data_IF_841991229438
#
_entry.id   IF_841991229438
#
_cell.length_a   1.000
_cell.length_b   1.000
_cell.length_c   1.000
_cell.angle_alpha   90.00
_cell.angle_beta   90.00
_cell.angle_gamma   90.00
#
_symmetry.space_group_name_H-M   'P 1'
#
loop_
_entity.id
_entity.type
_entity.pdbx_description
1 polymer ?
#
# COMPACT_ATOMS: atom_id res chain seq x y z
N UNK A 1 49.86 82.41 -16.77
CA UNK A 1 49.52 81.07 -17.82
C UNK A 1 48.10 80.75 -17.73
N UNK A 2 47.50 80.50 -19.31
CA UNK A 2 45.97 80.06 -18.74
C UNK A 2 45.25 78.81 -19.12
N UNK A 3 44.10 78.86 -18.31
CA UNK A 3 43.47 77.74 -18.69
C UNK A 3 42.21 77.76 -19.65
N UNK A 4 41.89 77.28 -20.46
CA UNK A 4 41.14 77.61 -21.46
C UNK A 4 40.23 76.14 -20.58
N UNK A 5 38.34 77.10 -20.55
CA UNK A 5 37.28 76.87 -20.43
C UNK A 5 36.85 75.40 -21.42
N UNK A 6 36.05 74.68 -21.37
CA UNK A 6 35.61 73.63 -22.03
C UNK A 6 33.79 73.83 -21.60
N UNK A 7 33.14 74.43 -22.09
CA UNK A 7 31.84 74.47 -21.89
C UNK A 7 30.74 73.13 -22.49
N UNK A 8 30.50 72.27 -21.39
CA UNK A 8 29.38 70.87 -22.16
C UNK A 8 27.98 71.52 -21.94
N UNK A 9 27.74 71.36 -23.45
CA UNK A 9 26.41 71.91 -23.09
C UNK A 9 25.23 70.20 -23.09
N UNK A 10 24.22 70.95 -22.01
CA UNK A 10 23.38 69.78 -21.81
C UNK A 10 22.46 69.38 -22.63
N UNK A 11 22.72 68.40 -23.59
CA UNK A 11 21.58 67.89 -24.38
C UNK A 11 20.24 66.85 -23.30
N UNK A 12 19.21 67.66 -23.60
CA UNK A 12 18.39 66.65 -23.22
C UNK A 12 17.41 66.26 -24.24
N UNK A 13 17.71 64.39 -23.76
CA UNK A 13 16.90 63.86 -24.66
C UNK A 13 16.12 62.95 -24.01
N UNK A 14 14.68 63.71 -24.54
CA UNK A 14 13.47 62.44 -24.24
C UNK A 14 13.27 61.36 -24.24
N UNK A 15 13.36 60.10 -23.38
CA UNK A 15 13.26 58.52 -23.57
C UNK A 15 11.98 58.60 -23.29
N UNK A 16 10.96 58.47 -24.18
CA UNK A 16 9.76 57.37 -24.07
C UNK A 16 10.03 56.31 -23.09
N UNK A 17 9.79 56.30 -22.17
CA UNK A 17 9.80 54.82 -21.95
C UNK A 17 8.64 54.07 -22.21
N UNK A 18 8.26 53.22 -23.25
CA UNK A 18 7.60 51.86 -23.55
C UNK A 18 7.55 51.44 -22.44
N UNK A 19 6.52 51.45 -21.13
CA UNK A 19 6.42 50.38 -19.91
C UNK A 19 6.01 48.61 -21.14
N UNK A 20 6.39 48.27 -21.41
CA UNK A 20 5.89 46.67 -22.07
C UNK A 20 5.25 46.04 -21.07
N UNK A 21 4.03 46.21 -20.37
CA UNK A 21 3.75 45.17 -19.51
C UNK A 21 3.91 43.90 -19.86
N UNK A 22 5.12 42.99 -18.82
CA UNK A 22 5.35 42.08 -18.42
C UNK A 22 3.93 41.33 -18.01
N UNK A 23 3.04 40.91 -18.53
CA UNK A 23 1.92 39.98 -18.02
C UNK A 23 2.65 38.70 -17.87
N UNK A 24 3.13 38.61 -16.52
CA UNK A 24 3.50 37.49 -15.88
C UNK A 24 2.26 36.71 -15.88
N UNK A 25 2.05 35.86 -16.74
CA UNK A 25 0.95 34.57 -16.79
C UNK A 25 1.43 33.96 -15.48
N UNK A 26 0.95 33.91 -14.10
CA UNK A 26 1.37 33.18 -13.41
C UNK A 26 0.42 31.66 -13.68
N UNK A 27 1.23 30.93 -14.75
CA UNK A 27 0.47 29.99 -14.93
C UNK A 27 0.60 29.41 -13.37
N UNK A 28 -1.31 28.71 -13.15
CA UNK A 28 -1.10 28.08 -11.86
C UNK A 28 -0.51 26.94 -12.17
N UNK A 29 0.21 26.94 -10.87
CA UNK A 29 1.36 25.61 -10.97
C UNK A 29 0.27 24.90 -10.35
N UNK A 30 -0.05 23.88 -11.27
CA UNK A 30 -0.95 22.46 -11.41
C UNK A 30 0.20 21.86 -10.38
N UNK A 31 -1.12 21.85 -9.20
CA UNK A 31 -0.86 21.05 -7.95
C UNK A 31 -0.49 19.62 -8.57
N UNK A 32 0.61 19.05 -7.62
CA UNK A 32 1.58 18.02 -7.92
C UNK A 32 0.68 17.08 -7.71
N UNK A 33 0.01 15.82 -8.61
CA UNK A 33 -0.94 15.10 -8.74
C UNK A 33 0.43 13.87 -7.99
N UNK A 34 -0.37 13.19 -7.05
CA UNK A 34 0.22 11.93 -6.28
C UNK A 34 0.72 11.64 -7.39
N UNK A 35 2.13 10.56 -7.00
CA UNK A 35 2.84 9.37 -8.10
C UNK A 35 1.58 8.30 -8.84
N UNK A 36 0.95 8.29 -7.84
CA UNK A 36 -0.27 7.14 -8.05
C UNK A 36 -1.29 7.72 -8.59
N UNK A 37 -1.70 9.40 -9.19
CA UNK A 37 -2.52 9.39 -9.55
C UNK A 37 -3.02 9.99 -11.48
N UNK A 38 -4.03 8.82 -11.69
CA UNK A 38 -3.89 8.94 -13.39
C UNK A 38 -5.03 9.81 -13.53
N UNK A 39 -4.66 10.50 -14.83
CA UNK A 39 -5.32 11.55 -15.16
C UNK A 39 -6.56 10.94 -16.11
N UNK A 40 -7.02 9.64 -16.20
CA UNK A 40 -8.12 9.06 -16.47
C UNK A 40 -8.87 8.44 -15.47
N UNK A 41 -10.37 7.99 -15.67
CA UNK A 41 -10.74 6.59 -14.74
C UNK A 41 -10.31 5.75 -14.54
N UNK A 42 -9.82 4.77 -13.69
CA UNK A 42 -9.72 3.29 -13.99
C UNK A 42 -10.53 2.55 -13.37
N UNK A 43 -11.47 2.39 -13.73
CA UNK A 43 -12.72 1.71 -13.75
C UNK A 43 -12.43 0.19 -13.11
N UNK A 44 -11.06 -0.05 -14.55
CA UNK A 44 -10.98 -1.77 -14.03
C UNK A 44 -9.01 -1.38 -13.80
N UNK A 45 -8.67 -2.67 -13.07
CA UNK A 45 -7.60 -2.90 -12.22
C UNK A 45 -6.53 -2.51 -13.40
N UNK A 46 -5.35 -1.59 -12.95
CA UNK A 46 -4.17 -1.92 -13.60
C UNK A 46 -2.82 -2.22 -13.21
N UNK A 47 -1.90 -2.76 -13.52
CA UNK A 47 -0.65 -3.25 -13.04
C UNK A 47 -0.23 -1.43 -12.60
N UNK A 48 0.38 -1.64 -11.53
CA UNK A 48 1.28 -0.56 -10.93
C UNK A 48 2.76 -0.77 -10.77
N UNK A 49 3.25 0.18 -11.20
CA UNK A 49 4.59 0.56 -10.96
C UNK A 49 5.18 -0.66 -11.77
N UNK A 50 5.34 -1.32 -12.51
CA UNK A 50 5.58 -1.98 -13.61
C UNK A 50 7.44 -1.81 -13.61
N UNK A 51 8.52 -2.54 -13.65
CA UNK A 51 9.73 -2.61 -13.56
C UNK A 51 10.16 -2.46 -11.98
N UNK A 52 9.55 -1.59 -11.00
CA UNK A 52 10.13 -1.23 -10.43
C UNK A 52 9.25 -1.52 -8.85
N UNK A 53 7.83 -1.52 -8.96
CA UNK A 53 6.75 -2.33 -7.56
C UNK A 53 6.40 -3.65 -8.15
N UNK A 54 6.10 -3.40 -9.29
CA UNK A 54 5.50 -4.93 -9.69
C UNK A 54 6.61 -5.41 -10.77
N UNK A 55 7.07 -6.24 -10.26
CA UNK A 55 8.33 -6.89 -11.29
C UNK A 55 8.30 -8.10 -11.39
N UNK A 56 9.15 -9.46 -11.86
CA UNK A 56 8.86 -10.84 -12.16
C UNK A 56 9.19 -11.27 -10.69
N UNK A 57 9.57 -10.74 -9.42
CA UNK A 57 9.64 -11.45 -8.28
C UNK A 57 8.03 -11.30 -7.49
N UNK A 58 7.83 -12.00 -6.89
CA UNK A 58 6.69 -12.03 -5.28
C UNK A 58 6.75 -10.61 -4.61
N UNK A 59 5.76 -9.38 -5.43
CA UNK A 59 5.76 -8.05 -5.00
C UNK A 59 4.51 -7.97 -4.40
N UNK A 60 4.55 -7.09 -3.21
CA UNK A 60 3.31 -7.32 -1.80
C UNK A 60 2.99 -6.21 -1.28
N UNK A 61 1.34 -6.31 -0.90
CA UNK A 61 1.11 -5.22 -0.07
C UNK A 61 2.00 -3.67 0.26
N UNK A 62 1.14 -2.56 -0.89
CA UNK A 62 1.66 -1.50 -1.18
C UNK A 62 1.27 -0.64 0.31
N UNK A 63 1.87 0.43 0.97
CA UNK A 63 1.67 0.88 1.82
C UNK A 63 2.75 2.66 1.13
N UNK A 64 1.66 3.66 1.68
CA UNK A 64 1.85 4.74 0.69
C UNK A 64 2.03 5.79 1.95
N UNK A 65 3.46 6.42 2.58
CA UNK A 65 3.64 7.56 3.42
C UNK A 65 2.15 8.47 2.88
N UNK A 66 1.51 9.25 3.77
CA UNK A 66 0.28 10.09 3.81
C UNK A 66 0.66 11.42 2.89
N UNK A 67 1.68 11.71 1.93
CA UNK A 67 2.03 12.46 0.64
C UNK A 67 1.93 11.99 -0.31
N UNK A 68 2.24 10.49 -0.85
CA UNK A 68 2.13 9.48 -1.63
C UNK A 68 3.19 9.43 -2.34
N UNK A 69 4.41 10.18 -1.66
CA UNK A 69 6.11 9.69 -2.21
C UNK A 69 6.83 9.02 -1.78
N UNK A 70 6.67 8.45 -1.43
CA UNK A 70 7.30 6.92 -0.30
C UNK A 70 6.29 5.64 -0.35
N UNK A 71 6.90 4.96 -0.73
CA UNK A 71 5.78 3.43 -1.10
C UNK A 71 6.80 2.37 -0.76
N UNK A 72 6.29 1.26 0.53
CA UNK A 72 6.79 0.66 1.24
C UNK A 72 6.11 -0.47 0.92
N UNK A 73 6.60 -1.88 0.33
CA UNK A 73 5.68 -3.04 0.12
C UNK A 73 6.93 -4.28 0.22
N UNK A 74 6.33 -5.45 0.60
CA UNK A 74 7.24 -6.57 0.24
C UNK A 74 7.62 -7.24 -0.40
N UNK A 75 8.96 -7.47 -0.32
CA UNK A 75 9.21 -8.52 -1.72
C UNK A 75 9.67 -9.91 -1.11
N UNK A 76 9.20 -10.49 -1.42
CA UNK A 76 8.97 -12.31 -0.86
C UNK A 76 9.98 -13.34 -2.13
N UNK A 77 10.48 -13.94 -0.99
CA UNK A 77 11.82 -15.39 -1.73
C UNK A 77 10.98 -16.31 -1.33
N UNK A 78 9.78 -16.99 -1.83
CA UNK A 78 9.43 -18.21 -1.53
C UNK A 78 10.58 -19.59 -1.09
N UNK A 79 10.99 -19.34 -2.26
CA UNK A 79 12.61 -20.24 -2.04
C UNK A 79 13.35 -19.96 -0.88
N UNK A 80 13.83 -18.85 -0.35
CA UNK A 80 14.39 -18.35 1.18
C UNK A 80 13.47 -18.26 1.95
N UNK A 81 12.20 -18.53 2.28
CA UNK A 81 11.35 -18.14 3.35
C UNK A 81 11.40 -17.23 3.89
N UNK A 82 11.65 -15.80 3.11
CA UNK A 82 12.41 -14.41 3.27
C UNK A 82 11.21 -13.85 2.86
N UNK A 83 10.59 -12.89 3.53
CA UNK A 83 9.88 -11.77 3.18
C UNK A 83 10.52 -10.42 3.67
N UNK A 84 10.54 -9.26 2.39
CA UNK A 84 11.58 -8.25 2.78
C UNK A 84 10.73 -7.17 2.67
N UNK A 85 10.69 -5.86 3.52
CA UNK A 85 10.12 -4.96 3.39
C UNK A 85 11.24 -3.93 2.64
N UNK A 86 10.83 -3.28 1.69
CA UNK A 86 11.13 -2.61 0.48
C UNK A 86 11.05 -1.10 0.30
N UNK A 87 11.88 -0.42 0.54
CA UNK A 87 11.35 1.06 0.41
C UNK A 87 11.70 2.00 -1.00
N UNK A 88 10.82 2.61 -1.83
CA UNK A 88 10.77 3.26 -3.41
C UNK A 88 10.19 4.67 -2.50
N UNK A 89 10.84 5.60 -3.80
CA UNK A 89 10.66 7.01 -3.71
C UNK A 89 10.63 7.98 -4.78
N UNK A 90 9.46 8.08 -4.67
CA UNK A 90 9.13 9.03 -5.91
C UNK A 90 9.90 10.06 -6.19
N UNK A 91 11.00 10.50 -7.40
CA UNK A 91 11.86 11.56 -7.64
C UNK A 91 11.54 11.72 -9.15
N UNK A 92 11.64 13.02 -9.71
CA UNK A 92 12.03 13.12 -11.08
C UNK A 92 11.18 12.46 -11.44
N UNK A 93 9.83 12.46 -10.96
CA UNK A 93 8.60 12.22 -12.10
C UNK A 93 8.31 10.50 -11.94
N UNK A 94 9.05 9.92 -11.36
CA UNK A 94 9.19 8.36 -11.51
C UNK A 94 9.38 7.79 -10.20
N UNK A 95 9.29 6.43 -9.80
CA UNK A 95 9.48 5.53 -8.99
C UNK A 95 11.28 5.05 -8.96
N UNK A 96 12.09 4.99 -8.13
CA UNK A 96 13.40 4.83 -7.87
C UNK A 96 13.44 3.25 -7.67
N UNK A 97 14.46 2.78 -8.27
CA UNK A 97 14.82 1.51 -7.59
C UNK A 97 14.69 1.19 -6.24
N UNK A 98 14.43 -0.10 -5.70
CA UNK A 98 13.69 -0.06 -4.24
C UNK A 98 15.23 -0.40 -3.46
N UNK A 99 15.15 -0.33 -1.93
CA UNK A 99 16.35 0.26 -1.30
C UNK A 99 15.56 -1.18 -0.21
N UNK A 100 15.99 -1.88 0.60
CA UNK A 100 15.86 -2.04 1.64
C UNK A 100 15.52 -1.44 2.76
N UNK A 101 14.24 -1.48 3.28
CA UNK A 101 13.30 -0.51 4.79
C UNK A 101 15.03 -0.73 5.59
N UNK A 102 15.40 0.46 6.36
CA UNK A 102 16.12 0.09 7.50
C UNK A 102 15.86 -0.50 8.40
N UNK A 103 14.79 -0.92 8.66
CA UNK A 103 14.24 -1.98 10.15
C UNK A 103 13.81 -3.09 9.47
N UNK A 104 13.85 -3.50 7.89
CA UNK A 104 13.97 -4.88 7.58
C UNK A 104 15.50 -5.94 6.78
N UNK A 105 15.32 -6.81 6.60
CA UNK A 105 15.87 -8.11 5.93
C UNK A 105 17.31 -8.44 6.46
N UNK A 106 17.08 -8.76 8.30
CA UNK A 106 17.42 -9.60 8.85
C UNK A 106 16.57 -10.55 9.31
N UNK A 107 15.05 -10.19 9.43
CA UNK A 107 14.00 -11.66 9.64
C UNK A 107 13.38 -11.55 8.41
N UNK A 108 12.16 -12.23 8.63
CA UNK A 108 11.37 -12.48 7.44
C UNK A 108 9.98 -11.33 7.94
N UNK A 109 9.78 -10.46 7.25
CA UNK A 109 9.12 -9.30 7.60
C UNK A 109 8.02 -8.95 6.26
N UNK A 110 6.78 -8.35 6.94
CA UNK A 110 5.52 -8.65 5.75
C UNK A 110 4.73 -7.76 6.35
N UNK A 111 3.70 -7.17 5.45
CA UNK A 111 2.35 -6.35 5.67
C UNK A 111 2.56 -4.89 6.33
N UNK A 112 3.87 -4.29 5.56
CA UNK A 112 3.97 -2.85 6.04
C UNK A 112 2.35 -2.27 5.54
N UNK A 113 2.23 -1.75 7.02
CA UNK A 113 1.25 -0.16 6.52
C UNK A 113 1.72 0.92 7.54
N UNK A 114 1.23 2.10 6.70
CA UNK A 114 1.91 3.68 7.48
C UNK A 114 0.37 4.19 7.94
N UNK A 115 0.62 4.40 9.65
CA UNK A 115 -0.22 5.25 9.99
C UNK A 115 -1.05 6.39 9.24
N UNK A 116 -2.13 6.28 9.41
CA UNK A 116 -2.78 8.07 8.54
C UNK A 116 -2.22 9.13 8.38
N UNK A 117 -1.83 9.52 9.71
CA UNK A 117 -0.77 10.76 10.15
C UNK A 117 0.95 10.28 9.91
N UNK A 118 1.31 9.25 9.49
CA UNK A 118 2.70 8.91 8.55
C UNK A 118 3.41 8.93 10.35
N UNK A 119 3.01 8.73 11.71
CA UNK A 119 3.82 8.83 12.82
C UNK A 119 4.27 7.87 12.76
N UNK A 120 3.81 6.40 12.34
CA UNK A 120 4.03 4.90 12.48
C UNK A 120 4.08 4.48 11.65
N UNK A 121 5.06 2.89 11.27
CA UNK A 121 4.98 1.97 10.06
C UNK A 121 4.90 0.88 11.20
N UNK A 122 3.48 0.00 10.80
CA UNK A 122 3.54 -1.17 11.38
C UNK A 122 3.79 -2.42 10.62
N UNK A 123 4.20 -3.62 11.11
CA UNK A 123 4.59 -4.68 9.94
C UNK A 123 4.29 -6.05 10.62
N UNK A 124 4.69 -7.23 10.19
CA UNK A 124 4.49 -8.11 10.93
C UNK A 124 6.10 -8.61 10.79
N UNK A 125 6.37 -9.89 11.54
CA UNK A 125 7.70 -10.03 11.68
C UNK A 125 8.29 -10.81 12.72
N UNK A 126 8.69 -12.50 12.06
CA UNK A 126 8.77 -13.75 12.92
C UNK A 126 10.03 -13.27 14.14
N UNK A 127 10.25 -12.19 14.22
CA UNK A 127 11.60 -11.61 15.28
C UNK A 127 11.22 -12.01 16.89
N UNK A 128 12.10 -11.83 17.79
CA UNK A 128 11.70 -12.39 19.09
C UNK A 128 12.13 -10.44 20.20
N UNK A 129 11.59 -10.38 20.61
CA UNK A 129 12.32 -9.10 21.49
C UNK A 129 13.93 -9.17 21.93
N UNK A 130 14.13 -10.63 21.94
CA UNK A 130 15.40 -11.11 22.22
C UNK A 130 16.20 -11.14 20.86
N UNK A 131 15.74 -10.54 19.70
CA UNK A 131 16.44 -10.51 18.36
C UNK A 131 16.61 -12.27 17.96
N UNK A 132 15.77 -13.02 18.29
CA UNK A 132 15.68 -14.47 17.40
C UNK A 132 14.88 -14.82 16.72
N UNK A 133 14.80 -15.72 15.61
CA UNK A 133 13.82 -15.67 14.68
C UNK A 133 12.78 -16.44 15.53
N UNK A 134 11.59 -16.71 15.41
CA UNK A 134 9.81 -17.33 16.23
C UNK A 134 9.60 -18.27 15.15
N UNK A 135 8.89 -18.45 15.17
CA UNK A 135 7.78 -20.26 14.41
C UNK A 135 6.71 -19.36 14.09
N UNK A 136 6.30 -17.95 14.97
CA UNK A 136 5.21 -17.55 14.68
C UNK A 136 5.32 -15.91 14.18
N UNK A 137 4.52 -14.67 14.08
CA UNK A 137 4.67 -13.93 13.56
C UNK A 137 4.26 -12.92 14.92
N UNK A 138 5.02 -11.86 14.70
CA UNK A 138 4.14 -10.64 15.65
C UNK A 138 3.79 -9.49 14.81
N UNK A 139 2.88 -8.48 15.45
CA UNK A 139 2.68 -7.29 15.12
C UNK A 139 4.38 -6.42 15.69
N UNK A 140 5.04 -5.86 14.97
CA UNK A 140 5.74 -4.75 15.35
C UNK A 140 5.87 -3.31 14.60
N UNK A 141 6.19 -2.38 15.03
CA UNK A 141 6.34 -1.20 14.77
C UNK A 141 7.11 0.12 14.65
N UNK A 142 7.78 0.57 13.74
CA UNK A 142 8.94 1.99 13.77
C UNK A 142 7.68 3.31 14.06
N UNK A 143 8.70 4.28 14.66
CA UNK A 143 8.28 5.28 14.98
C UNK A 143 9.23 6.19 14.04
N UNK A 144 8.13 7.55 13.63
CA UNK A 144 9.10 8.36 12.42
C UNK A 144 10.28 9.51 13.62
N UNK A 145 11.15 9.62 12.54
CA UNK A 145 12.41 10.22 13.38
C UNK A 145 12.79 11.50 12.66
N UNK A 146 13.53 12.29 13.11
CA UNK A 146 13.97 13.16 12.27
C UNK A 146 15.38 12.28 11.12
N UNK A 147 16.09 11.31 11.58
CA UNK A 147 16.80 10.79 10.56
C UNK A 147 16.03 9.76 9.70
N UNK A 148 14.53 9.29 9.97
CA UNK A 148 14.14 8.06 9.15
C UNK A 148 13.12 7.62 9.80
N UNK A 149 13.38 6.12 10.47
CA UNK A 149 12.68 5.28 11.62
C UNK A 149 13.71 5.09 12.24
N UNK A 150 12.43 5.22 13.84
CA UNK A 150 13.31 4.44 14.90
C UNK A 150 13.93 2.62 15.04
N UNK A 151 14.51 2.08 15.82
CA UNK A 151 14.54 0.54 16.01
C UNK A 151 13.27 0.43 15.74
N UNK A 152 13.39 -1.04 15.78
CA UNK A 152 11.82 -1.66 15.83
C UNK A 152 11.33 -1.83 17.19
N UNK A 153 10.25 -1.72 17.54
CA UNK A 153 9.39 -1.75 19.11
C UNK A 153 8.20 -3.09 18.72
N UNK A 154 8.22 -4.09 19.51
CA UNK A 154 7.51 -4.76 19.25
C UNK A 154 5.67 -4.65 19.89
N UNK A 155 4.52 -4.55 19.39
CA UNK A 155 3.32 -3.61 19.76
C UNK A 155 2.87 -5.00 21.21
N UNK A 156 3.69 -5.79 21.95
CA UNK A 156 3.08 -6.61 22.74
C UNK A 156 1.59 -7.26 22.95
N UNK A 157 1.81 -7.67 24.28
CA UNK A 157 0.44 -7.70 24.45
C UNK A 157 -0.44 -6.59 25.29
N UNK A 158 -1.82 -7.13 24.71
CA UNK A 158 -2.57 -8.49 24.39
C UNK A 158 -2.52 -8.66 22.77
N UNK A 159 -1.72 -7.79 21.94
CA UNK A 159 -2.03 -7.77 20.65
C UNK A 159 -1.58 -9.04 20.21
N UNK A 160 -0.32 -9.22 20.46
CA UNK A 160 0.88 -10.39 20.32
C UNK A 160 0.56 -11.28 20.97
N UNK A 161 0.08 -12.50 20.50
CA UNK A 161 0.22 -13.90 22.11
C UNK A 161 0.96 -14.92 21.05
N UNK A 162 0.72 -16.38 21.24
CA UNK A 162 1.43 -17.30 20.90
C UNK A 162 1.17 -17.78 19.69
N UNK A 163 -0.08 -17.51 18.94
CA UNK A 163 -0.73 -17.52 17.77
C UNK A 163 0.18 -16.55 16.70
N UNK A 164 -0.23 -16.70 15.61
CA UNK A 164 0.35 -15.60 14.53
C UNK A 164 -0.20 -14.29 14.68
N UNK A 165 -0.10 -12.80 14.59
CA UNK A 165 -0.74 -11.87 13.92
C UNK A 165 -0.21 -11.18 12.76
N UNK A 166 -0.99 -11.11 11.82
CA UNK A 166 -0.99 -10.85 10.79
C UNK A 166 -1.48 -9.29 9.96
N UNK A 167 -1.24 -8.47 8.88
CA UNK A 167 -1.62 -7.38 8.55
C UNK A 167 -2.64 -6.13 9.00
N UNK A 168 -1.29 -5.66 9.97
CA UNK A 168 -1.90 -4.22 10.59
C UNK A 168 -2.41 -3.32 9.84
N UNK A 169 -3.58 -2.87 9.97
CA UNK A 169 -4.11 -1.77 9.43
C UNK A 169 -4.94 -0.99 10.66
N UNK A 170 -4.26 0.63 10.27
CA UNK A 170 -4.50 1.27 11.43
C UNK A 170 -6.23 2.84 11.09
N UNK A 171 -7.01 2.87 11.96
CA UNK A 171 -7.91 3.65 11.36
C UNK A 171 -7.35 5.28 11.86
N UNK A 172 -7.93 6.52 11.95
CA UNK A 172 -7.44 7.66 11.91
C UNK A 172 -7.60 7.99 13.62
N UNK A 173 -8.08 7.31 14.26
CA UNK A 173 -8.16 7.21 15.57
C UNK A 173 -7.56 6.26 16.65
N UNK A 174 -6.57 5.92 15.67
CA UNK A 174 -5.45 4.74 16.03
C UNK A 174 -6.32 3.65 16.13
N UNK A 175 -7.47 3.22 16.42
CA UNK A 175 -7.72 1.95 16.15
C UNK A 175 -7.38 0.99 15.53
N UNK A 176 -6.37 0.15 16.22
CA UNK A 176 -5.90 -2.03 15.39
C UNK A 176 -6.73 -2.29 14.89
N UNK A 177 -6.63 -2.96 13.39
CA UNK A 177 -7.60 -4.46 12.38
C UNK A 177 -6.18 -5.36 12.48
N UNK A 178 -6.00 -6.03 12.79
CA UNK A 178 -5.22 -7.67 12.48
C UNK A 178 -6.30 -8.81 12.45
N UNK A 179 -4.90 -9.41 11.62
CA UNK A 179 -5.77 -10.92 11.65
C UNK A 179 -5.07 -11.60 12.61
N UNK A 180 -5.53 -12.71 12.99
CA UNK A 180 -4.95 -13.91 14.28
C UNK A 180 -5.84 -14.65 13.72
N UNK A 181 -4.74 -15.86 13.95
CA UNK A 181 -5.55 -17.72 14.66
C UNK A 181 -4.80 -17.23 16.03
N UNK A 182 -6.04 -16.63 17.16
CA UNK A 182 -6.03 -16.90 18.59
C UNK A 182 -6.94 -17.70 18.89
N UNK A 183 -6.92 -18.62 19.68
CA UNK A 183 -7.73 -19.59 20.14
C UNK A 183 -9.33 -18.84 20.29
N UNK A 184 -10.17 -19.46 20.26
CA UNK A 184 -11.36 -18.40 19.96
C UNK A 184 -12.42 -17.91 19.28
N UNK A 185 -11.55 -17.46 18.11
CA UNK A 185 -12.03 -17.30 16.73
C UNK A 185 -13.09 -18.00 16.25
N UNK A 186 -13.65 -17.69 14.64
CA UNK A 186 -14.75 -18.41 14.29
C UNK A 186 -13.57 -19.55 12.98
N UNK A 187 -12.97 -18.86 11.85
CA UNK A 187 -12.56 -19.87 11.47
C UNK A 187 -10.78 -20.05 11.36
N UNK A 188 -9.78 -20.44 10.75
CA UNK A 188 -8.43 -20.85 10.44
C UNK A 188 -7.68 -18.78 11.30
N UNK A 189 -7.99 -18.39 10.73
CA UNK A 189 -7.86 -16.61 10.82
C UNK A 189 -8.72 -15.96 10.65
N UNK A 190 -9.26 -14.96 11.50
CA UNK A 190 -10.45 -13.89 12.47
C UNK A 190 -9.49 -12.91 11.89
N UNK A 191 -10.45 -11.69 11.83
CA UNK A 191 -9.95 -10.08 11.84
C UNK A 191 -10.71 -9.45 13.04
N UNK A 192 -9.77 -8.98 13.64
CA UNK A 192 -10.13 -8.34 15.49
C UNK A 192 -9.89 -6.77 14.99
N UNK A 193 -9.95 -6.10 16.06
CA UNK A 193 -9.36 -5.15 16.31
C UNK A 193 -9.36 -4.36 17.69
N UNK A 194 -8.54 -3.70 17.98
CA UNK A 194 -7.99 -3.03 19.42
C UNK A 194 -7.71 -1.63 19.49
N UNK A 195 -8.96 -0.66 20.23
CA UNK A 195 -8.90 0.95 20.57
C UNK A 195 -7.61 1.27 21.36
N UNK A 196 -6.96 1.84 20.51
CA UNK A 196 -5.53 2.73 21.49
C UNK A 196 -6.04 3.81 22.37
N UNK A 197 -6.15 3.53 23.75
CA UNK A 197 -6.53 4.28 25.17
C UNK A 197 -5.32 4.72 25.75
N UNK A 198 -4.95 5.73 25.85
CA UNK A 198 -3.68 6.51 26.62
C UNK A 198 -2.51 5.97 26.42
N UNK A 199 -2.23 5.90 25.01
CA UNK A 199 -0.88 5.55 24.09
C UNK A 199 -0.65 3.61 24.21
N UNK A 200 -1.86 3.09 24.88
CA UNK A 200 -1.88 1.79 25.10
C UNK A 200 -2.53 0.74 24.18
N UNK A 201 -2.93 -0.01 23.58
CA UNK A 201 -3.87 -1.36 22.74
C UNK A 201 -4.24 -1.71 23.75
N UNK A 202 -6.03 -1.65 23.70
CA UNK A 202 -6.93 -2.80 24.56
C UNK A 202 -6.67 -4.43 24.48
N UNK A 203 -7.56 -4.84 24.87
CA UNK A 203 -8.49 -6.63 24.28
C UNK A 203 -8.93 -6.36 23.11
N UNK A 204 -8.25 -7.55 22.13
CA UNK A 204 -8.58 -7.17 20.84
C UNK A 204 -10.39 -7.73 20.82
N UNK A 205 -10.62 -6.87 20.11
CA UNK A 205 -12.24 -7.86 19.72
C UNK A 205 -12.45 -8.20 18.61
N UNK A 206 -13.21 -9.38 18.49
CA UNK A 206 -13.58 -9.86 17.12
C UNK A 206 -14.52 -9.59 16.44
N UNK A 207 -14.37 -9.21 15.40
CA UNK A 207 -15.68 -8.26 14.22
C UNK A 207 -16.30 -8.80 14.43
N UNK A 208 -16.68 -10.07 14.79
CA UNK A 208 -18.44 -10.89 14.27
C UNK A 208 -18.29 -12.01 13.06
N UNK A 209 -19.93 -12.07 12.79
CA UNK A 209 -20.64 -12.16 11.73
C UNK A 209 -20.34 -11.70 10.38
N UNK A 210 -20.47 -10.69 10.76
CA UNK A 210 -20.80 -9.34 9.63
C UNK A 210 -19.60 -9.61 8.87
N UNK A 211 -18.11 -10.13 9.40
CA UNK A 211 -17.14 -9.84 8.73
C UNK A 211 -16.17 -11.43 8.95
N UNK A 212 -15.82 -12.16 10.15
CA UNK A 212 -15.64 -13.66 9.96
C UNK A 212 -16.48 -14.64 9.83
N UNK A 213 -16.10 -15.73 9.30
CA UNK A 213 -17.05 -16.72 9.07
C UNK A 213 -15.99 -18.04 9.86
N UNK A 214 -16.40 -19.50 9.28
CA UNK A 214 -15.60 -20.36 9.59
C UNK A 214 -14.95 -20.92 8.93
N UNK A 215 -14.27 -19.80 7.66
CA UNK A 215 -13.19 -19.83 6.80
C UNK A 215 -12.14 -19.23 6.95
N UNK A 216 -11.48 -18.41 6.58
CA UNK A 216 -10.09 -17.91 7.02
C UNK A 216 -10.08 -16.49 6.18
N UNK A 217 -10.23 -15.31 7.12
CA UNK A 217 -10.38 -14.26 7.32
C UNK A 217 -8.68 -13.09 7.09
N UNK A 218 -7.96 -12.76 6.04
CA UNK A 218 -6.92 -12.07 6.52
C UNK A 218 -6.79 -10.74 6.10
N UNK A 219 -5.45 -10.22 5.58
CA UNK A 219 -4.83 -9.20 4.57
C UNK A 219 -6.10 -8.07 4.63
N UNK A 220 -6.52 -7.48 6.09
CA UNK A 220 -7.33 -6.53 6.39
C UNK A 220 -6.84 -5.16 5.89
N UNK A 221 -7.70 -3.88 5.09
CA UNK A 221 -7.19 -3.01 5.25
C UNK A 221 -8.75 -2.50 5.80
N UNK A 222 -8.52 -1.14 7.03
CA UNK A 222 -9.83 -0.28 7.10
C UNK A 222 -9.70 0.91 7.29
N UNK A 223 -10.90 1.62 6.10
CA UNK A 223 -10.77 2.69 5.77
C UNK A 223 -10.48 3.92 6.91
N UNK A 224 -9.62 4.74 6.79
CA UNK A 224 -9.36 5.82 8.00
C UNK A 224 -10.48 6.39 8.55
N UNK A 225 -11.87 6.56 8.19
CA UNK A 225 -12.53 7.03 8.98
C UNK A 225 -13.53 5.57 9.48
N UNK A 226 -13.46 4.87 9.51
CA UNK A 226 -13.64 3.00 9.98
C UNK A 226 -15.07 2.61 9.04
N UNK A 227 -15.65 3.48 8.01
CA UNK A 227 -16.89 3.34 7.40
C UNK A 227 -16.93 2.33 6.44
N UNK A 228 -15.82 1.40 6.06
CA UNK A 228 -15.28 0.33 5.47
C UNK A 228 -14.44 -0.50 5.65
N UNK A 229 -14.41 -1.82 5.52
CA UNK A 229 -13.49 -2.57 5.90
C UNK A 229 -13.12 -3.75 4.41
N UNK A 230 -11.99 -4.02 3.72
CA UNK A 230 -11.75 -4.45 2.80
C UNK A 230 -11.16 -5.60 3.50
N UNK A 231 -10.79 -6.88 2.70
CA UNK A 231 -10.24 -8.23 3.52
C UNK A 231 -10.15 -9.36 2.22
N UNK A 232 -9.10 -10.38 2.59
CA UNK A 232 -9.19 -11.37 1.66
C UNK A 232 -9.50 -12.25 2.79
N UNK A 233 -10.62 -13.29 1.76
CA UNK A 233 -11.50 -14.67 2.75
C UNK A 233 -11.08 -15.74 1.23
N UNK A 234 -10.50 -16.50 2.31
CA UNK A 234 -10.07 -18.22 1.59
C UNK A 234 -11.50 -18.86 1.70
N UNK A 235 -11.89 -20.13 0.61
CA UNK A 235 -12.40 -20.74 0.19
C UNK A 235 -13.91 -20.48 1.27
N UNK A 236 -14.33 -19.58 0.76
CA UNK A 236 -15.68 -19.33 0.54
C UNK A 236 -16.67 -19.89 -0.28
N UNK A 237 -17.95 -20.14 -0.23
CA UNK A 237 -18.53 -20.46 -1.33
C UNK A 237 -18.60 -19.81 -2.45
N UNK A 238 -18.68 -18.69 -2.82
CA UNK A 238 -18.86 -17.63 -3.49
C UNK A 238 -17.33 -16.96 -3.74
N UNK A 239 -16.06 -17.93 -3.86
CA UNK A 239 -14.94 -17.47 -4.43
C UNK A 239 -14.53 -17.71 -5.67
N UNK A 240 -14.32 -16.91 -6.25
CA UNK A 240 -14.06 -17.09 -8.00
C UNK A 240 -12.61 -17.90 -8.23
N UNK A 241 -11.75 -17.85 -7.45
CA UNK A 241 -10.24 -18.40 -7.47
C UNK A 241 -10.29 -19.76 -7.05
N UNK A 242 -11.36 -20.41 -6.33
CA UNK A 242 -11.28 -21.93 -6.42
C UNK A 242 -11.00 -22.07 -4.71
N UNK A 243 -11.02 -21.17 -4.47
CA UNK A 243 -10.03 -21.06 -2.70
C UNK A 243 -9.15 -20.49 -2.47
N UNK A 244 -8.59 -20.08 -3.25
CA UNK A 244 -7.07 -19.75 -3.48
C UNK A 244 -6.78 -17.83 -2.81
N UNK A 245 -8.34 -17.65 -3.01
CA UNK A 245 -8.66 -15.97 -2.12
C UNK A 245 -9.43 -15.03 -2.60
N UNK A 246 -10.16 -14.57 -2.32
CA UNK A 246 -10.82 -13.49 -3.32
C UNK A 246 -10.51 -12.10 -1.57
N UNK A 247 -11.00 -10.77 -2.76
CA UNK A 247 -11.27 -9.41 -1.70
C UNK A 247 -12.55 -9.30 -1.11
N UNK A 248 -13.13 -8.90 -0.19
CA UNK A 248 -14.27 -8.91 0.30
C UNK A 248 -14.62 -7.68 0.84
N UNK A 249 -15.56 -7.00 1.00
CA UNK A 249 -16.29 -5.84 1.97
C UNK A 249 -16.90 -5.96 3.07
N UNK A 250 -16.85 -5.46 4.01
CA UNK A 250 -17.94 -5.39 4.93
C UNK A 250 -18.02 -3.54 5.09
N UNK A 251 -19.32 -2.93 5.33
CA UNK A 251 -19.39 -1.90 5.41
C UNK A 251 -19.87 -1.63 7.29
N UNK A 252 -19.43 -0.15 7.66
CA UNK A 252 -20.32 -0.07 8.89
C UNK A 252 -21.97 0.93 8.68
N UNK A 253 -22.65 -0.13 9.07
CA UNK A 253 -24.20 0.62 9.39
C UNK A 253 -24.67 0.15 10.76
N UNK A 254 -25.05 1.58 11.69
CA UNK A 254 -25.84 1.46 12.67
C UNK A 254 -24.63 0.97 13.62
N UNK A 255 -23.41 1.10 13.71
CA UNK A 255 -22.35 0.71 14.83
C UNK A 255 -22.07 -0.45 15.01
N UNK A 256 -22.19 -1.80 13.48
CA UNK A 256 -22.11 -3.39 12.84
C UNK A 256 -21.59 -3.20 11.90
N UNK A 257 -20.92 -4.68 11.42
CA UNK A 257 -20.38 -4.44 10.23
C UNK A 257 -21.56 -5.18 9.76
N UNK A 258 -21.54 -5.04 8.36
CA UNK A 258 -22.74 -5.73 7.60
C UNK A 258 -21.88 -6.79 7.41
N UNK A 259 -22.87 -8.33 6.89
CA UNK A 259 -21.96 -9.03 6.17
C UNK A 259 -21.41 -8.84 5.18
N UNK A 260 -20.42 -9.01 5.19
CA UNK A 260 -19.55 -8.95 3.80
C UNK A 260 -19.39 -9.42 2.58
N UNK A 261 -19.50 -8.85 1.45
CA UNK A 261 -20.29 -9.06 0.32
C UNK A 261 -18.47 -9.21 -0.99
N UNK A 262 -18.48 -10.24 -1.54
CA UNK A 262 -17.46 -10.48 -2.54
C UNK A 262 -17.74 -9.39 -3.53
N UNK A 263 -16.23 -9.04 -3.75
CA UNK A 263 -16.11 -7.42 -4.73
C UNK A 263 -16.51 -7.79 -6.13
N UNK A 264 -16.88 -9.39 -6.44
CA UNK A 264 -16.58 -9.72 -7.49
C UNK A 264 -15.85 -9.79 -8.96
N UNK A 265 -16.19 -10.04 -10.53
CA UNK A 265 -15.27 -10.13 -11.05
C UNK A 265 -14.75 -9.28 -11.46
N UNK A 266 -15.26 -8.02 -11.26
CA UNK A 266 -14.29 -6.32 -11.64
C UNK A 266 -13.15 -6.39 -11.01
N UNK A 267 -12.88 -7.29 -9.85
CA UNK A 267 -11.59 -7.14 -8.70
C UNK A 267 -10.92 -8.34 -8.37
N UNK A 268 -12.07 -9.55 -8.46
CA UNK A 268 -11.15 -10.74 -7.81
C UNK A 268 -11.01 -11.42 -9.43
N UNK A 269 -11.19 -12.50 -9.55
CA UNK A 269 -10.42 -12.60 -10.71
C UNK A 269 -10.36 -14.95 -10.52
N UNK A 270 -10.15 -15.57 -11.20
CA UNK A 270 -9.69 -16.98 -10.94
C UNK A 270 -8.65 -17.08 -9.61
N UNK A 271 -7.51 -16.18 -10.00
CA UNK A 271 -6.51 -16.31 -9.17
C UNK A 271 -6.31 -15.71 -8.23
N UNK A 272 -5.66 -15.68 -6.94
CA UNK A 272 -5.29 -15.03 -5.83
C UNK A 272 -5.43 -13.63 -5.52
N UNK A 273 -6.59 -12.76 -5.27
CA UNK A 273 -6.51 -11.42 -4.73
C UNK A 273 -6.12 -11.33 -3.32
N UNK A 274 -5.40 -10.25 -2.82
CA UNK A 274 -5.01 -10.03 -1.40
C UNK A 274 -4.30 -8.93 -1.18
N UNK A 275 -3.78 -8.54 0.00
CA UNK A 275 -2.83 -7.22 0.82
C UNK A 275 -4.11 -5.97 0.23
N UNK A 276 -5.59 -5.96 0.36
CA UNK A 276 -6.01 -4.65 0.05
C UNK A 276 -5.20 -3.51 0.80
N UNK A 277 -5.50 -2.26 0.41
CA UNK A 277 -4.87 -1.17 0.88
C UNK A 277 -5.50 0.49 -0.06
N UNK A 278 -6.24 0.96 0.33
CA UNK A 278 -6.69 2.66 0.05
C UNK A 278 -5.10 3.33 0.01
N UNK A 279 -5.34 4.40 -1.03
CA UNK A 279 -4.01 5.42 -1.65
C UNK A 279 -4.26 6.58 0.20
N UNK A 280 -3.75 7.31 0.36
CA UNK A 280 -3.91 7.98 1.31
C UNK A 280 -4.82 9.59 1.21
N UNK A 281 -5.01 9.92 -0.37
CA UNK A 281 -6.10 10.90 -0.50
C UNK A 281 -7.48 10.27 -0.83
N UNK A 282 -8.16 8.95 -0.66
CA UNK A 282 -9.00 8.32 -0.86
C UNK A 282 -9.71 8.21 -1.81
N UNK A 283 -8.71 8.44 -3.31
CA UNK A 283 -8.97 8.07 -4.66
C UNK A 283 -9.08 6.80 -5.25
N UNK A 284 -8.24 5.97 -5.08
CA UNK A 284 -7.37 4.73 -5.42
C UNK A 284 -7.08 3.93 -4.70
N UNK A 285 -7.61 2.13 -4.98
CA UNK A 285 -7.49 0.95 -4.13
C UNK A 285 -6.52 0.25 -5.08
N UNK A 286 -5.49 -0.13 -3.79
CA UNK A 286 -4.62 -1.11 -4.70
C UNK A 286 -4.86 -2.68 -3.84
N UNK A 287 -4.12 -3.68 -4.61
CA UNK A 287 -3.87 -5.23 -4.01
C UNK A 287 -3.10 -5.54 -5.00
N UNK A 288 -2.82 -6.83 -4.07
CA UNK A 288 -1.87 -7.33 -4.66
C UNK A 288 -2.67 -9.33 -5.74
N UNK A 289 -2.64 -8.89 -6.94
CA UNK A 289 -3.13 -10.36 -7.19
C UNK A 289 -1.80 -11.17 -7.98
N UNK A 290 -2.28 -13.09 -8.38
CA UNK A 290 -1.32 -13.12 -8.92
C UNK A 290 -1.57 -13.56 -10.48
N UNK A 291 -2.44 -12.38 -11.08
CA UNK A 291 -3.20 -12.88 -12.33
C UNK A 291 -1.73 -12.53 -13.09
N UNK A 292 -1.56 -13.70 -14.20
CA UNK A 292 -0.46 -13.79 -15.07
C UNK A 292 -1.26 -14.03 -16.60
N UNK A 293 0.10 -13.63 -17.12
CA UNK A 293 0.67 -13.96 -18.86
C UNK A 293 -0.41 -15.39 -19.14
N UNK A 294 -0.41 -16.63 -18.32
CA UNK A 294 -0.76 -17.52 -18.26
C UNK A 294 -1.94 -18.39 -18.07
N UNK A 295 -2.95 -17.61 -17.00
CA UNK A 295 -4.16 -17.59 -16.58
C UNK A 295 -5.24 -17.65 -17.75
N UNK A 296 -4.90 -17.64 -18.93
CA UNK A 296 -5.99 -18.00 -20.16
C UNK A 296 -5.19 -19.04 -21.00
N UNK A 297 -6.20 -20.00 -21.80
CA UNK A 297 -5.21 -20.51 -22.50
C UNK A 297 -4.90 -19.92 -23.57
N UNK A 298 -3.62 -20.16 -23.90
CA UNK A 298 -3.22 -19.52 -25.01
C UNK A 298 -3.86 -19.73 -26.15
N UNK A 299 -3.80 -18.71 -27.11
CA UNK A 299 -4.46 -18.16 -28.15
C UNK A 299 -3.63 -18.86 -29.47
N UNK A 300 -2.43 -19.16 -29.57
CA UNK A 300 -1.54 -19.56 -30.16
C UNK A 300 -0.29 -20.23 -29.69
N UNK A 301 0.48 -21.20 -29.66
CA UNK A 301 1.37 -21.15 -29.39
C UNK A 301 2.91 -20.63 -29.28
N UNK A 302 3.82 -20.54 -28.24
CA UNK A 302 5.03 -19.44 -27.96
C UNK A 302 5.77 -19.97 -29.94
N UNK A 303 6.14 -19.20 -29.95
CA UNK A 303 7.31 -19.18 -31.21
C UNK A 303 8.66 -20.01 -31.39
N UNK A 304 9.15 -19.74 -29.77
CA UNK A 304 10.28 -20.00 -29.52
C UNK A 304 10.40 -19.86 -28.04
N UNK A 305 11.34 -20.84 -27.16
CA UNK A 305 11.82 -20.70 -26.28
C UNK A 305 12.38 -19.52 -25.34
N UNK A 306 12.52 -18.41 -26.29
CA UNK A 306 12.97 -17.13 -25.63
C UNK A 306 11.45 -16.33 -25.28
N UNK A 307 10.84 -16.47 -25.87
CA UNK A 307 9.47 -16.17 -25.98
C UNK A 307 8.36 -16.48 -24.84
N UNK A 308 8.69 -18.31 -24.34
CA UNK A 308 8.08 -18.66 -23.32
C UNK A 308 8.68 -18.23 -22.19
N UNK A 309 10.55 -18.11 -22.18
CA UNK A 309 10.89 -17.97 -21.38
C UNK A 309 10.82 -15.82 -20.32
N UNK A 310 10.55 -15.48 -21.31
CA UNK A 310 10.52 -14.03 -21.24
C UNK A 310 8.79 -13.96 -20.02
N UNK A 311 7.86 -14.89 -21.02
CA UNK A 311 6.54 -14.88 -20.35
C UNK A 311 6.87 -15.85 -18.75
N UNK A 312 7.19 -16.51 -18.68
CA UNK A 312 7.77 -17.29 -17.40
C UNK A 312 8.57 -16.45 -16.10
N UNK A 313 9.33 -15.87 -16.87
CA UNK A 313 10.37 -14.82 -15.56
C UNK A 313 10.13 -13.30 -15.96
N UNK A 314 9.16 -13.06 -16.99
CA UNK A 314 8.63 -11.18 -16.77
C UNK A 314 8.06 -11.05 -15.92
N UNK A 315 7.45 -9.77 -15.64
CA UNK A 315 6.64 -9.12 -15.13
C UNK A 315 5.04 -9.90 -15.22
N UNK A 316 4.50 -10.47 -14.78
CA UNK A 316 3.04 -11.40 -15.06
C UNK A 316 3.23 -12.56 -15.18
N UNK A 317 4.46 -13.00 -14.87
CA UNK A 317 4.46 -14.52 -13.95
C UNK A 317 3.43 -15.20 -13.64
N UNK A 318 2.75 -15.09 -12.49
CA UNK A 318 1.71 -15.75 -11.79
C UNK A 318 2.31 -15.22 -10.47
N UNK A 319 3.28 -14.62 -10.15
CA UNK A 319 3.18 -14.08 -8.90
C UNK A 319 2.84 -12.64 -8.84
N UNK A 320 3.36 -12.57 -7.01
CA UNK A 320 2.18 -11.20 -6.59
C UNK A 320 2.97 -10.15 -7.03
N UNK A 321 1.74 -9.75 -7.77
CA UNK A 321 1.91 -7.83 -8.34
C UNK A 321 1.07 -7.06 -8.06
N UNK A 322 1.55 -5.68 -7.73
CA UNK A 322 0.31 -4.84 -7.33
C UNK A 322 -0.53 -4.31 -8.33
N UNK A 323 -1.84 -4.13 -7.92
CA UNK A 323 -2.73 -3.76 -8.93
C UNK A 323 -3.37 -2.33 -8.60
N UNK A 324 -3.86 -1.39 -9.65
CA UNK A 324 -4.31 -0.06 -8.83
C UNK A 324 -6.05 0.13 -9.49
N UNK A 325 -6.84 0.83 -8.66
CA UNK A 325 -7.77 0.63 -9.42
C UNK A 325 -9.15 1.94 -8.93
N UNK A 326 -9.68 2.74 -9.32
CA UNK A 326 -10.85 3.74 -8.67
C UNK A 326 -10.93 2.89 -7.36
N UNK A 327 -10.80 3.64 -6.46
CA UNK A 327 -11.81 3.56 -5.15
C UNK A 327 -13.58 3.15 -5.21
N UNK A 328 -14.01 4.13 -6.18
CA UNK A 328 -15.38 4.11 -6.47
C UNK A 328 -15.51 2.31 -7.20
N UNK A 329 -14.82 1.72 -7.57
CA UNK A 329 -15.24 0.38 -8.33
C UNK A 329 -15.83 -0.59 -7.11
N UNK A 330 -15.27 -0.23 -6.00
CA UNK A 330 -15.80 -1.15 -4.71
C UNK A 330 -16.91 -1.03 -4.43
N UNK A 331 -18.06 0.30 -5.08
CA UNK A 331 -19.22 0.59 -4.67
C UNK A 331 -19.24 1.00 -3.04
N UNK A 332 -18.34 1.77 -2.87
CA UNK A 332 -18.09 2.75 -1.59
C UNK A 332 -17.89 4.35 -2.12
N UNK A 333 -19.05 4.81 -1.37
CA UNK A 333 -19.27 6.56 -1.44
C UNK A 333 -18.62 7.27 -0.50
#
# INVERSE_FOLDING_TARGET
>A
MNPKKLSITLSVLLACAFCAGLIFNASAQKQSKHPYASDKPMPEPALFGEGVISTAEDDLNAAFTPDGQTIYFTRNFPASKLGVIVVSHFRNGKWQPPEIASFSGQFTDYDPFVSPDGSRLFYCSNRSEEGKVKNDFDIWFVEKTEGGWSQPKSIGAPINTKSNEFYPSVAADGTLYFSSNRQGGKGGFDIYRSKLVGGKYGEPENLGDGVNTASGELDNYISPDQRFLVFAAYNRPDDLGGGSGDLYISQQQNGAWTPSKNLGPKINSPVREYCPIGSPDGKYFFFTSYRGNLDKPLEKPFKNYQELHASLTGVLNGRGNVYQVDLSALGVQ
#
